data_IF_332252770351
#
_entry.id   IF_332252770351
#
_cell.length_a   1.000
_cell.length_b   1.000
_cell.length_c   1.000
_cell.angle_alpha   90.00
_cell.angle_beta   90.00
_cell.angle_gamma   90.00
#
_symmetry.space_group_name_H-M   'P 1'
#
loop_
_entity.id
_entity.type
_entity.pdbx_description
1 polymer ?
#
# COMPACT_ATOMS: atom_id res chain seq x y z
N UNK A 1 -9.64 39.40 1.59
CA UNK A 1 -11.08 38.27 2.40
C UNK A 1 -10.58 37.48 4.01
N UNK A 2 -11.43 37.45 4.51
CA UNK A 2 -10.78 37.36 5.96
C UNK A 2 -11.57 36.03 6.47
N UNK A 3 -11.30 34.80 6.84
CA UNK A 3 -11.56 33.57 7.67
C UNK A 3 -11.34 33.93 8.86
N UNK A 4 -12.39 33.55 9.75
CA UNK A 4 -11.85 33.99 11.23
C UNK A 4 -11.32 35.35 11.86
N UNK A 5 -12.01 36.05 11.22
CA UNK A 5 -11.49 37.75 11.34
C UNK A 5 -10.10 37.71 11.10
N UNK A 6 -9.23 37.14 10.48
CA UNK A 6 -7.58 36.69 9.92
C UNK A 6 -7.43 36.99 8.36
N UNK A 7 -6.77 38.23 7.96
CA UNK A 7 -6.84 38.16 6.32
C UNK A 7 -6.75 36.72 5.71
N UNK A 8 -7.42 36.02 4.76
CA UNK A 8 -7.10 34.89 4.01
C UNK A 8 -6.84 35.65 2.65
N UNK A 9 -5.57 35.34 2.09
CA UNK A 9 -5.52 35.19 0.43
C UNK A 9 -6.12 33.78 0.29
N UNK A 10 -6.75 34.01 -1.33
CA UNK A 10 -7.59 33.02 -1.89
C UNK A 10 -6.13 32.64 -2.90
N UNK A 11 -5.88 31.58 -3.44
CA UNK A 11 -6.49 30.76 -3.10
C UNK A 11 -5.99 29.48 -2.30
N UNK A 12 -7.19 29.02 -1.66
CA UNK A 12 -6.76 27.75 -0.72
C UNK A 12 -6.82 26.57 -1.26
N UNK A 13 -5.81 25.84 -0.89
CA UNK A 13 -5.14 24.32 -1.10
C UNK A 13 -5.71 23.40 -0.64
N UNK A 14 -6.90 22.72 -0.81
CA UNK A 14 -7.24 21.67 0.19
C UNK A 14 -5.96 20.63 0.73
N UNK A 15 -5.36 20.06 -0.19
CA UNK A 15 -4.50 18.84 -0.37
C UNK A 15 -3.40 18.97 -1.22
N UNK A 16 -2.00 18.99 -0.24
CA UNK A 16 -0.87 18.96 -1.49
C UNK A 16 -0.23 18.17 -1.67
N UNK A 17 -0.05 17.32 -2.31
CA UNK A 17 0.74 16.10 -3.06
C UNK A 17 1.83 16.06 -3.34
N UNK A 18 2.87 15.03 -2.16
CA UNK A 18 3.99 15.31 -3.09
C UNK A 18 4.96 13.85 -3.08
N UNK A 19 5.84 13.55 -4.03
CA UNK A 19 6.22 11.92 -3.71
C UNK A 19 7.46 12.15 -3.36
N UNK A 20 7.94 11.05 -2.43
CA UNK A 20 9.67 11.48 -1.64
C UNK A 20 10.18 10.49 -2.82
N UNK A 21 9.99 9.99 -3.98
CA UNK A 21 10.70 9.38 -4.73
C UNK A 21 11.68 10.58 -5.22
N UNK A 22 13.00 9.75 -5.20
CA UNK A 22 14.31 10.53 -5.49
C UNK A 22 14.20 12.01 -4.50
N UNK A 23 13.71 12.15 -3.30
CA UNK A 23 13.92 12.77 -2.24
C UNK A 23 14.37 12.34 -1.11
N UNK A 24 15.91 12.47 -0.65
CA UNK A 24 16.78 11.79 0.29
C UNK A 24 17.48 12.67 1.28
N UNK A 25 16.93 13.75 1.39
CA UNK A 25 17.30 14.89 2.10
C UNK A 25 16.25 15.50 2.48
N UNK A 26 15.95 16.53 3.67
CA UNK A 26 15.20 17.20 4.41
C UNK A 26 14.76 18.68 3.28
N UNK A 27 16.31 18.83 2.88
CA UNK A 27 16.03 20.27 1.93
C UNK A 27 15.50 19.62 0.74
N UNK A 28 15.67 18.46 0.25
CA UNK A 28 15.14 18.03 -1.49
C UNK A 28 13.22 17.98 -0.79
N UNK A 29 13.55 17.47 0.17
CA UNK A 29 11.72 17.49 0.67
C UNK A 29 10.80 18.73 0.84
N UNK A 30 11.75 19.53 1.18
CA UNK A 30 11.07 21.01 1.54
C UNK A 30 11.05 21.93 0.46
N UNK A 31 11.66 21.28 -0.70
CA UNK A 31 12.39 22.05 -2.09
C UNK A 31 10.45 21.57 -2.87
N UNK A 32 10.81 20.36 -2.59
CA UNK A 32 9.39 19.72 -3.00
C UNK A 32 7.84 19.97 -2.68
N UNK A 33 8.06 20.25 -1.83
CA UNK A 33 6.66 20.74 -0.88
C UNK A 33 6.42 22.14 -1.22
N UNK A 34 7.29 22.84 -1.18
CA UNK A 34 6.91 24.45 -2.06
C UNK A 34 7.28 24.28 -3.57
N UNK A 35 7.78 23.38 -4.09
CA UNK A 35 7.68 23.40 -5.46
C UNK A 35 6.14 23.09 -5.81
N UNK A 36 5.27 22.24 -5.35
CA UNK A 36 4.24 21.80 -5.46
C UNK A 36 2.90 22.69 -5.09
N UNK A 37 3.44 24.19 -4.32
CA UNK A 37 2.64 25.16 -3.67
C UNK A 37 3.09 26.10 -5.02
N UNK A 38 4.31 26.24 -5.62
CA UNK A 38 4.47 26.97 -6.53
C UNK A 38 3.64 26.41 -8.13
N UNK A 39 3.61 24.93 -7.87
CA UNK A 39 2.65 24.98 -9.33
C UNK A 39 1.07 25.14 -9.69
N UNK A 40 1.11 25.51 -8.19
CA UNK A 40 -0.67 25.82 -7.94
C UNK A 40 -0.99 27.58 -7.67
N UNK A 41 0.23 27.91 -7.42
CA UNK A 41 -0.27 29.47 -7.39
C UNK A 41 1.44 30.51 -8.20
N UNK A 42 0.87 31.31 -8.51
CA UNK A 42 2.14 32.40 -8.85
C UNK A 42 2.73 32.67 -7.97
N UNK A 43 3.93 32.11 -7.24
CA UNK A 43 4.86 32.06 -6.62
C UNK A 43 6.11 31.33 -6.97
N UNK A 44 7.18 31.99 -5.99
CA UNK A 44 8.79 31.26 -5.84
C UNK A 44 9.61 30.97 -5.03
N UNK A 45 8.36 30.11 -4.29
CA UNK A 45 8.70 29.39 -2.67
C UNK A 45 9.72 28.69 -2.87
N UNK A 46 10.14 27.60 -4.02
CA UNK A 46 11.25 26.64 -4.47
C UNK A 46 12.96 27.62 -3.90
N UNK A 47 12.94 28.41 -4.52
CA UNK A 47 13.47 29.93 -4.70
C UNK A 47 14.35 30.00 -3.29
N UNK A 48 13.31 30.52 -2.06
CA UNK A 48 13.47 31.04 -0.81
C UNK A 48 13.81 29.84 -0.12
N UNK A 49 13.62 28.51 -0.41
CA UNK A 49 13.45 27.15 0.84
C UNK A 49 15.14 26.85 0.27
N UNK A 50 15.45 27.37 -1.23
CA UNK A 50 16.90 26.66 -1.55
C UNK A 50 17.83 27.59 -0.65
N UNK A 51 17.61 29.11 -0.72
CA UNK A 51 18.36 29.70 -0.18
C UNK A 51 18.76 30.11 1.29
N UNK A 52 17.22 29.33 2.35
CA UNK A 52 17.50 29.11 3.24
C UNK A 52 17.80 27.94 3.84
N UNK A 53 18.62 28.16 5.00
CA UNK A 53 18.77 26.76 6.12
C UNK A 53 17.02 26.44 6.90
N UNK A 54 16.41 27.33 7.21
CA UNK A 54 15.57 27.07 8.53
C UNK A 54 14.32 26.33 7.42
N UNK A 55 14.51 25.56 7.48
CA UNK A 55 13.32 24.68 6.38
C UNK A 55 11.92 24.61 6.97
N UNK A 56 11.98 24.46 8.59
CA UNK A 56 10.80 24.40 8.89
C UNK A 56 9.79 25.74 9.46
N UNK A 57 10.22 26.55 9.60
CA UNK A 57 9.94 27.58 9.71
C UNK A 57 9.68 28.40 8.66
N UNK A 58 10.30 28.07 6.91
CA UNK A 58 10.20 28.64 6.18
C UNK A 58 8.79 28.07 5.45
N UNK A 59 8.38 26.12 5.67
CA UNK A 59 7.72 25.70 5.08
C UNK A 59 6.47 25.96 6.07
N UNK A 60 6.41 26.27 7.29
CA UNK A 60 5.24 27.03 7.83
C UNK A 60 4.63 27.71 7.53
N UNK A 61 5.24 28.94 7.07
CA UNK A 61 5.08 30.20 7.05
C UNK A 61 4.06 29.95 5.31
N UNK A 62 4.62 29.08 4.30
CA UNK A 62 4.01 28.84 3.30
C UNK A 62 2.77 27.86 2.95
N UNK A 63 3.16 26.96 3.75
CA UNK A 63 1.39 26.27 4.59
C UNK A 63 0.49 26.71 5.23
N UNK A 64 1.00 27.29 6.21
CA UNK A 64 -0.16 28.16 6.90
C UNK A 64 -0.84 29.80 6.04
N UNK A 65 -0.09 30.40 5.06
CA UNK A 65 -0.56 31.44 4.68
C UNK A 65 -1.23 30.96 3.61
N UNK A 66 -1.14 29.85 2.48
CA UNK A 66 -1.51 29.56 1.65
C UNK A 66 -2.77 28.58 1.89
N UNK A 67 -3.18 28.82 3.29
CA UNK A 67 -4.44 27.16 3.51
C UNK A 67 -3.88 26.38 3.38
N UNK A 68 -2.95 25.89 3.39
CA UNK A 68 -2.89 24.41 2.83
C UNK A 68 -3.54 23.47 4.18
N UNK A 69 -4.50 23.05 3.37
CA UNK A 69 -5.74 21.77 4.57
C UNK A 69 -4.88 21.28 4.57
N UNK A 70 -3.76 19.93 4.26
CA UNK A 70 -2.97 19.12 4.73
C UNK A 70 -2.32 18.34 3.24
N UNK A 71 -0.94 17.72 3.87
CA UNK A 71 -0.06 17.36 2.93
C UNK A 71 -0.22 15.97 3.38
N UNK A 72 -0.28 15.42 2.11
CA UNK A 72 0.76 13.93 1.81
C UNK A 72 1.81 13.94 1.32
N UNK A 73 2.34 12.94 1.65
CA UNK A 73 3.68 12.56 1.42
C UNK A 73 3.44 10.77 0.79
N UNK A 74 3.42 10.77 -0.08
CA UNK A 74 3.75 9.10 -1.19
C UNK A 74 5.22 8.53 -1.05
N UNK A 75 5.49 7.28 -1.26
CA UNK A 75 6.65 6.81 -1.41
C UNK A 75 7.77 6.42 -0.14
N UNK A 76 6.63 7.40 0.92
CA UNK A 76 8.13 7.20 2.14
C UNK A 76 9.30 6.03 2.35
N UNK A 77 8.29 4.51 2.33
CA UNK A 77 9.24 3.75 1.87
C UNK A 77 10.33 3.78 1.75
N UNK A 78 10.83 5.03 0.74
CA UNK A 78 12.03 4.65 -0.08
C UNK A 78 13.16 5.24 0.46
N UNK A 79 12.62 5.92 2.06
CA UNK A 79 13.53 6.50 2.75
C UNK A 79 14.40 5.18 3.81
N UNK A 80 14.32 3.75 3.53
CA UNK A 80 14.51 2.75 4.63
C UNK A 80 15.75 2.60 3.44
N UNK A 81 16.22 3.22 2.49
CA UNK A 81 17.54 3.16 1.83
C UNK A 81 18.42 4.12 1.82
N UNK A 82 17.77 5.15 3.16
CA UNK A 82 18.54 6.20 3.54
C UNK A 82 19.35 6.09 4.68
N UNK A 83 20.61 6.80 4.41
CA UNK A 83 21.15 7.09 5.57
C UNK A 83 20.42 7.62 6.82
N UNK A 84 20.48 6.76 8.08
CA UNK A 84 19.76 7.06 9.02
C UNK A 84 19.72 8.71 9.79
N UNK A 85 20.54 9.30 9.71
CA UNK A 85 20.47 10.86 9.61
C UNK A 85 20.07 11.80 9.12
N UNK A 86 19.50 11.43 7.29
CA UNK A 86 18.85 12.04 6.72
C UNK A 86 17.24 11.49 6.98
N UNK A 87 17.23 10.17 6.58
CA UNK A 87 16.06 9.94 7.26
C UNK A 87 15.22 10.45 8.31
N UNK A 88 16.32 10.27 9.69
CA UNK A 88 15.59 11.24 10.69
C UNK A 88 15.11 12.31 10.89
N UNK A 89 16.09 13.21 9.96
CA UNK A 89 15.95 14.96 9.69
C UNK A 89 14.72 15.25 8.63
N UNK A 90 14.40 13.90 7.58
CA UNK A 90 13.26 14.52 7.31
C UNK A 90 12.07 13.87 7.78
N UNK A 91 11.76 12.98 9.07
CA UNK A 91 10.72 12.93 9.79
C UNK A 91 10.38 14.15 10.67
N UNK A 92 11.66 14.78 11.24
CA UNK A 92 12.16 16.05 11.93
C UNK A 92 11.38 17.16 11.03
N UNK A 93 12.21 17.50 9.76
CA UNK A 93 11.31 18.24 8.76
C UNK A 93 9.65 18.62 8.85
N UNK A 94 9.21 17.00 8.68
CA UNK A 94 7.65 17.00 8.59
C UNK A 94 7.32 17.39 9.89
N UNK A 95 7.63 16.55 11.34
CA UNK A 95 6.46 16.55 12.42
C UNK A 95 6.82 18.39 13.01
N UNK A 96 8.56 18.63 12.56
CA UNK A 96 8.58 20.14 13.11
C UNK A 96 7.68 21.17 12.29
N UNK A 97 7.02 20.77 10.96
CA UNK A 97 6.26 21.89 10.17
C UNK A 97 5.04 21.45 10.74
N UNK A 98 4.59 20.44 10.84
CA UNK A 98 3.33 20.04 11.51
C UNK A 98 2.82 20.63 13.14
N UNK A 99 3.84 20.62 13.44
CA UNK A 99 3.51 21.26 15.00
C UNK A 99 4.00 22.89 14.80
N UNK A 100 4.14 23.46 13.91
CA UNK A 100 4.59 24.78 13.70
C UNK A 100 3.13 25.40 12.82
N UNK A 101 3.31 24.72 12.01
CA UNK A 101 1.98 25.51 11.15
C UNK A 101 0.59 24.70 11.38
N UNK A 102 0.17 23.67 12.16
CA UNK A 102 -0.84 23.26 12.19
C UNK A 102 -1.43 21.86 11.12
N UNK A 103 -0.92 22.30 10.00
CA UNK A 103 -1.30 21.35 9.04
C UNK A 103 -0.79 20.17 8.91
N UNK A 104 -2.06 19.10 9.28
CA UNK A 104 -1.48 17.93 9.10
C UNK A 104 -0.93 17.23 7.95
N UNK A 105 0.13 16.28 8.34
CA UNK A 105 0.63 15.34 7.20
C UNK A 105 0.17 13.93 6.83
N UNK A 106 0.12 13.63 6.10
CA UNK A 106 0.21 12.16 5.80
C UNK A 106 1.32 11.25 6.08
N UNK A 107 1.86 9.79 5.71
CA UNK A 107 2.57 9.22 4.73
C UNK A 107 2.14 8.18 4.82
N UNK A 108 2.26 7.95 2.99
CA UNK A 108 1.85 6.65 2.38
C UNK A 108 2.92 5.76 1.78
N UNK A 109 3.05 4.24 2.23
CA UNK A 109 4.21 3.63 1.69
C UNK A 109 3.77 2.32 2.00
N UNK A 110 4.31 1.75 1.38
CA UNK A 110 4.49 0.22 1.35
C UNK A 110 5.06 -0.33 2.96
N UNK A 111 4.92 -1.94 3.55
CA UNK A 111 5.07 -2.24 4.36
C UNK A 111 6.53 -1.94 5.03
N UNK A 112 7.35 -1.27 4.35
CA UNK A 112 8.89 -1.19 4.80
C UNK A 112 8.63 0.25 5.46
N UNK A 113 7.15 1.44 4.85
CA UNK A 113 7.68 2.46 5.84
C UNK A 113 7.56 2.22 7.68
N UNK A 114 7.00 1.20 7.78
CA UNK A 114 7.34 0.88 9.26
C UNK A 114 8.68 0.83 9.78
N UNK A 115 9.11 0.30 8.96
CA UNK A 115 11.32 0.39 9.16
C UNK A 115 11.29 1.52 9.46
N UNK A 116 10.67 2.54 8.74
CA UNK A 116 11.57 4.10 8.24
C UNK A 116 11.11 4.68 9.92
N UNK A 117 9.57 4.40 10.11
CA UNK A 117 9.35 4.87 11.51
C UNK A 117 9.35 4.34 12.71
N UNK A 118 9.58 3.11 12.82
CA UNK A 118 10.35 2.38 13.98
C UNK A 118 11.78 2.38 14.20
N UNK A 119 12.26 2.65 13.59
CA UNK A 119 13.67 3.77 13.81
C UNK A 119 13.76 4.74 14.55
N UNK A 120 12.65 5.99 14.90
CA UNK A 120 12.95 7.21 15.39
C UNK A 120 11.69 6.94 16.04
N UNK A 121 10.87 6.52 17.14
CA UNK A 121 10.06 6.21 17.66
C UNK A 121 9.28 7.31 17.98
N UNK A 122 9.87 8.45 18.82
CA UNK A 122 9.83 9.58 19.39
C UNK A 122 8.94 10.44 18.08
N UNK A 123 9.27 11.05 16.80
CA UNK A 123 9.10 11.44 15.83
C UNK A 123 7.75 10.57 15.18
N UNK A 124 7.67 9.20 14.99
CA UNK A 124 6.85 8.32 14.77
C UNK A 124 5.67 8.70 15.64
N UNK A 125 5.72 8.61 16.96
CA UNK A 125 4.38 8.50 17.77
C UNK A 125 3.64 9.98 17.73
N UNK A 126 4.55 11.20 16.94
CA UNK A 126 3.88 12.24 16.71
C UNK A 126 2.72 12.23 15.60
N UNK A 127 3.61 11.15 14.24
CA UNK A 127 3.21 11.21 13.18
C UNK A 127 2.11 10.41 12.96
N UNK A 128 1.60 9.14 13.85
CA UNK A 128 1.05 8.23 14.47
C UNK A 128 -0.02 8.70 15.58
N UNK A 129 -0.33 9.68 15.87
CA UNK A 129 -0.95 10.29 17.34
C UNK A 129 -2.17 10.54 16.28
N UNK A 130 -2.80 10.85 15.09
CA UNK A 130 -3.72 11.28 14.26
C UNK A 130 -3.95 9.41 13.70
N UNK A 131 -3.17 8.28 13.87
CA UNK A 131 -3.77 7.03 13.89
C UNK A 131 -3.12 6.19 12.27
N UNK A 132 -3.11 5.26 12.23
CA UNK A 132 -2.66 4.31 11.06
C UNK A 132 -3.71 3.50 10.21
N UNK A 133 -4.12 4.11 8.82
CA UNK A 133 -4.98 3.12 8.43
C UNK A 133 -3.86 2.12 7.32
N UNK A 134 -4.10 0.90 7.70
CA UNK A 134 -3.85 0.26 6.74
C UNK A 134 -4.34 -0.59 5.74
N UNK A 135 -3.95 -0.76 4.26
CA UNK A 135 -4.66 -0.98 2.98
C UNK A 135 -4.04 -2.64 2.81
N UNK A 136 -4.76 -3.64 3.45
CA UNK A 136 -4.42 -4.72 2.89
C UNK A 136 -4.59 -5.53 1.75
N UNK A 137 -4.39 -6.65 1.14
CA UNK A 137 -4.93 -6.71 -0.02
C UNK A 137 -6.50 -7.51 0.29
N UNK A 138 -7.06 -7.79 -1.36
CA UNK A 138 -8.77 -7.85 -1.09
C UNK A 138 -8.31 -9.38 -0.59
N UNK A 139 -9.46 -9.90 0.41
CA UNK A 139 -9.40 -10.83 0.79
C UNK A 139 -10.45 -11.69 0.15
N UNK A 140 -10.05 -13.17 -0.10
CA UNK A 140 -11.06 -14.22 -1.04
C UNK A 140 -12.66 -14.14 -0.03
N UNK A 141 -13.35 -13.99 -0.92
CA UNK A 141 -15.06 -14.21 -0.51
C UNK A 141 -15.73 -12.62 -1.12
N UNK A 142 -16.53 -12.35 -0.26
CA UNK A 142 -16.71 -11.47 -0.71
C UNK A 142 -16.57 -10.21 -1.74
N UNK A 143 -15.35 -9.60 -0.79
CA UNK A 143 -14.53 -8.38 -1.38
C UNK A 143 -14.12 -8.72 -2.40
N UNK A 144 -13.43 -9.89 -3.31
CA UNK A 144 -13.04 -10.24 -4.48
C UNK A 144 -13.59 -10.66 -5.51
N UNK A 145 -14.95 -10.78 -4.75
CA UNK A 145 -16.30 -11.06 -5.53
C UNK A 145 -16.82 -9.73 -5.84
N UNK A 146 -17.01 -8.65 -5.19
CA UNK A 146 -17.88 -7.26 -5.24
C UNK A 146 -16.90 -6.29 -5.96
N UNK A 147 -15.19 -6.47 -6.17
CA UNK A 147 -14.36 -5.81 -7.13
C UNK A 147 -14.65 -6.56 -8.47
N UNK A 148 -14.40 -7.90 -8.71
CA UNK A 148 -14.92 -8.19 -9.94
C UNK A 148 -16.02 -8.02 -10.46
N UNK A 149 -17.06 -7.99 -9.68
CA UNK A 149 -18.27 -7.57 -10.11
C UNK A 149 -18.12 -6.22 -10.87
N UNK A 150 -17.68 -5.27 -9.92
CA UNK A 150 -17.69 -4.05 -10.41
C UNK A 150 -16.96 -3.75 -11.95
N UNK A 151 -15.38 -4.58 -11.80
CA UNK A 151 -14.85 -4.34 -12.78
C UNK A 151 -15.15 -4.94 -13.99
N UNK A 152 -16.30 -5.90 -13.86
CA UNK A 152 -16.78 -6.69 -14.81
C UNK A 152 -18.23 -5.78 -15.49
N UNK A 153 -18.84 -5.26 -15.09
CA UNK A 153 -19.68 -4.50 -15.30
C UNK A 153 -19.57 -3.29 -15.95
N UNK A 154 -17.74 -3.29 -15.70
CA UNK A 154 -17.21 -1.70 -16.80
C UNK A 154 -16.45 -2.48 -18.13
N UNK A 155 -16.80 -4.00 -18.32
CA UNK A 155 -16.20 -4.56 -19.59
C UNK A 155 -16.78 -3.95 -21.13
N UNK A 156 -16.05 -3.76 -21.86
CA UNK A 156 -16.16 -2.79 -23.20
C UNK A 156 -16.72 -3.89 -24.00
N UNK A 157 -17.41 -4.75 -24.59
CA UNK A 157 -18.06 -5.79 -25.06
C UNK A 157 -19.53 -5.17 -25.98
N UNK A 158 -19.67 -5.31 -27.00
CA UNK A 158 -20.74 -4.81 -27.29
C UNK A 158 -22.25 -6.42 -27.27
N UNK A 159 -21.99 -6.93 -26.29
CA UNK A 159 -22.76 -7.78 -26.07
C UNK A 159 -22.44 -7.92 -24.22
N UNK A 160 -23.85 -8.69 -23.99
CA UNK A 160 -23.89 -8.86 -22.50
C UNK A 160 -22.78 -10.10 -21.66
N UNK A 161 -21.99 -10.23 -21.14
CA UNK A 161 -21.31 -11.43 -20.35
C UNK A 161 -21.70 -11.81 -19.13
N UNK A 162 -22.24 -12.48 -18.98
CA UNK A 162 -22.61 -12.71 -17.31
C UNK A 162 -21.27 -13.45 -16.53
N UNK A 163 -21.18 -12.78 -15.90
CA UNK A 163 -19.91 -12.81 -14.62
C UNK A 163 -19.75 -14.16 -14.25
N UNK A 164 -19.02 -15.16 -14.87
CA UNK A 164 -19.22 -16.35 -14.13
C UNK A 164 -18.92 -16.92 -13.15
N UNK A 165 -19.87 -17.39 -12.21
CA UNK A 165 -19.48 -17.65 -10.47
C UNK A 165 -18.22 -18.15 -10.10
N UNK A 166 -17.39 -19.03 -10.96
CA UNK A 166 -16.14 -19.39 -10.71
C UNK A 166 -14.75 -18.08 -10.92
N UNK A 167 -15.13 -17.12 -11.38
CA UNK A 167 -14.32 -16.14 -11.84
C UNK A 167 -13.75 -15.35 -10.92
N UNK A 168 -14.41 -14.44 -9.73
CA UNK A 168 -13.17 -14.28 -8.72
C UNK A 168 -12.12 -15.01 -7.72
N UNK A 169 -12.88 -16.18 -7.80
CA UNK A 169 -11.94 -17.17 -7.38
C UNK A 169 -10.69 -17.18 -8.25
N UNK A 170 -10.75 -17.34 -9.57
CA UNK A 170 -9.84 -17.37 -10.29
C UNK A 170 -8.97 -16.13 -10.14
N UNK A 171 -9.51 -15.18 -10.22
CA UNK A 171 -8.72 -13.55 -9.75
C UNK A 171 -8.13 -13.96 -8.97
N UNK A 172 -8.70 -13.95 -7.94
CA UNK A 172 -8.08 -14.25 -6.47
C UNK A 172 -6.75 -15.24 -6.65
N UNK A 173 -6.88 -16.43 -6.87
CA UNK A 173 -5.85 -17.34 -7.45
C UNK A 173 -4.49 -16.82 -7.80
N UNK A 174 -4.55 -16.14 -9.10
CA UNK A 174 -3.89 -15.39 -10.05
C UNK A 174 -3.36 -14.32 -9.54
N UNK A 175 -3.96 -13.53 -8.81
CA UNK A 175 -3.50 -11.79 -7.82
C UNK A 175 -3.17 -12.19 -6.56
N UNK A 176 -3.16 -13.09 -5.67
CA UNK A 176 -3.37 -13.14 -4.18
C UNK A 176 -4.06 -11.96 -3.09
N UNK A 177 -5.09 -11.12 -4.75
CA UNK A 177 -5.98 -10.27 -3.61
C UNK A 177 -5.24 -8.79 -4.03
N UNK A 178 -3.84 -8.48 -4.20
CA UNK A 178 -3.06 -7.46 -4.87
C UNK A 178 -3.76 -6.32 -5.65
N UNK A 179 -4.46 -5.30 -5.27
CA UNK A 179 -5.31 -4.53 -6.27
C UNK A 179 -5.05 -4.11 -7.56
N UNK A 180 -3.24 -4.18 -7.80
CA UNK A 180 -2.27 -4.02 -9.40
C UNK A 180 -2.77 -4.82 -9.58
N UNK A 181 -2.32 -5.79 -9.61
CA UNK A 181 -2.18 -7.38 -10.08
C UNK A 181 -3.69 -8.10 -10.82
N UNK A 182 -4.58 -7.19 -9.72
CA UNK A 182 -5.95 -7.63 -10.14
C UNK A 182 -6.37 -6.89 -11.71
N UNK A 183 -5.83 -5.17 -11.52
CA UNK A 183 -5.92 -4.61 -12.93
C UNK A 183 -5.00 -4.82 -14.03
N UNK A 184 -3.74 -5.21 -13.73
CA UNK A 184 -2.53 -5.26 -14.81
C UNK A 184 -3.21 -6.96 -15.13
N UNK A 185 -4.35 -7.35 -14.41
CA UNK A 185 -4.79 -9.06 -15.14
C UNK A 185 -5.85 -8.64 -15.98
N UNK A 186 -7.20 -7.37 -15.25
CA UNK A 186 -8.56 -7.81 -15.89
C UNK A 186 -8.68 -7.06 -16.58
N UNK A 187 -7.76 -5.93 -16.88
CA UNK A 187 -7.95 -4.83 -17.98
C UNK A 187 -7.80 -5.59 -19.42
N UNK A 188 -6.90 -5.81 -19.24
CA UNK A 188 -6.41 -6.69 -20.45
C UNK A 188 -6.82 -7.75 -20.98
N UNK A 189 -7.22 -8.44 -20.20
CA UNK A 189 -8.15 -9.91 -20.18
C UNK A 189 -9.48 -9.23 -20.85
N UNK A 190 -10.27 -8.27 -20.41
CA UNK A 190 -11.30 -7.53 -21.21
C UNK A 190 -11.19 -7.05 -22.54
N UNK A 191 -10.03 -6.55 -22.67
CA UNK A 191 -9.69 -6.46 -24.53
C UNK A 191 -9.49 -7.65 -24.89
N UNK A 192 -8.86 -8.20 -24.45
CA UNK A 192 -8.53 -9.76 -25.13
C UNK A 192 -9.76 -10.21 -25.48
N UNK A 193 -10.88 -10.48 -24.32
CA UNK A 193 -12.31 -10.77 -24.71
C UNK A 193 -12.83 -10.16 -25.90
N UNK A 194 -12.87 -8.92 -25.72
CA UNK A 194 -13.52 -8.34 -27.16
C UNK A 194 -13.09 -8.55 -28.58
N UNK A 195 -11.51 -8.36 -28.57
CA UNK A 195 -10.87 -8.53 -29.68
C UNK A 195 -11.32 -10.46 -30.28
N UNK A 196 -11.20 -11.13 -29.10
CA UNK A 196 -11.58 -12.49 -29.57
C UNK A 196 -12.91 -12.94 -30.06
N UNK A 197 -14.10 -11.89 -29.79
CA UNK A 197 -14.99 -11.80 -29.91
C UNK A 197 -16.09 -12.73 -29.45
N UNK A 198 -15.23 -12.87 -27.93
CA UNK A 198 -16.07 -14.14 -27.00
C UNK A 198 -17.20 -13.74 -26.29
N UNK A 199 -18.06 -14.69 -26.36
CA UNK A 199 -19.78 -14.76 -26.06
C UNK A 199 -19.88 -15.76 -24.56
N UNK A 200 -18.81 -16.68 -24.14
CA UNK A 200 -18.78 -17.36 -23.55
C UNK A 200 -17.28 -17.55 -22.94
N UNK A 201 -17.24 -17.19 -21.58
CA UNK A 201 -16.20 -17.04 -21.26
C UNK A 201 -15.47 -18.23 -20.53
N UNK A 202 -14.30 -19.26 -20.74
CA UNK A 202 -14.04 -20.82 -20.14
C UNK A 202 -13.00 -20.09 -19.03
N UNK A 203 -13.10 -21.25 -18.06
CA UNK A 203 -12.08 -21.22 -17.07
C UNK A 203 -10.59 -21.22 -17.71
N UNK A 204 -10.74 -22.19 -18.11
CA UNK A 204 -9.31 -22.74 -19.33
C UNK A 204 -8.79 -21.07 -19.93
N UNK A 205 -9.66 -20.35 -20.53
CA UNK A 205 -9.32 -19.20 -21.38
C UNK A 205 -8.50 -18.17 -20.66
N UNK A 206 -9.12 -17.95 -19.19
CA UNK A 206 -8.81 -17.07 -18.59
C UNK A 206 -7.57 -17.75 -17.84
N UNK A 207 -7.31 -19.09 -17.69
CA UNK A 207 -6.28 -19.35 -17.10
C UNK A 207 -4.95 -19.33 -17.86
N UNK A 208 -5.03 -19.87 -19.15
CA UNK A 208 -4.36 -19.53 -20.38
C UNK A 208 -3.65 -18.04 -20.51
N UNK A 209 -4.52 -17.09 -20.65
CA UNK A 209 -4.06 -16.04 -20.42
C UNK A 209 -3.07 -15.29 -19.19
N UNK A 210 -3.65 -15.76 -17.81
CA UNK A 210 -3.28 -15.43 -16.75
C UNK A 210 -1.42 -15.92 -16.70
N UNK A 211 -1.54 -17.25 -17.38
CA UNK A 211 -0.32 -17.68 -17.63
C UNK A 211 0.74 -17.30 -18.31
N UNK A 212 0.00 -16.16 -19.43
CA UNK A 212 0.93 -16.14 -20.17
C UNK A 212 1.04 -14.06 -20.01
N UNK A 213 0.14 -13.37 -19.39
CA UNK A 213 0.50 -12.32 -18.88
C UNK A 213 0.97 -12.03 -17.83
N UNK A 214 0.56 -12.79 -16.70
CA UNK A 214 1.36 -12.99 -15.56
C UNK A 214 1.84 -13.39 -14.87
N UNK A 215 2.73 -13.95 -16.17
CA UNK A 215 4.45 -14.97 -15.80
C UNK A 215 5.31 -14.37 -15.20
N UNK A 216 5.36 -12.60 -15.26
CA UNK A 216 6.91 -12.09 -14.25
C UNK A 216 6.38 -11.80 -13.23
N UNK A 217 4.83 -11.65 -12.32
CA UNK A 217 4.55 -12.43 -11.45
C UNK A 217 4.42 -13.25 -10.22
N UNK A 218 3.99 -14.43 -11.22
CA UNK A 218 3.33 -15.67 -11.01
C UNK A 218 4.50 -15.80 -9.24
N UNK A 219 5.38 -16.02 -9.53
CA UNK A 219 6.14 -16.37 -8.21
C UNK A 219 5.81 -15.58 -7.14
N UNK A 220 5.71 -14.54 -7.19
CA UNK A 220 5.40 -13.49 -5.83
C UNK A 220 4.25 -13.84 -5.12
N UNK A 221 3.06 -13.61 -6.62
CA UNK A 221 1.52 -14.80 -5.84
C UNK A 221 1.36 -15.71 -5.10
N UNK A 222 2.54 -16.75 -5.61
CA UNK A 222 2.49 -18.17 -5.22
C UNK A 222 3.30 -18.24 -3.84
N UNK A 223 4.67 -16.92 -3.38
CA UNK A 223 4.56 -16.47 -2.27
C UNK A 223 3.91 -16.21 -1.46
N UNK A 224 3.11 -15.52 -1.72
CA UNK A 224 2.10 -14.33 -1.23
C UNK A 224 1.04 -15.48 -0.67
N UNK A 225 0.67 -16.18 -1.69
CA UNK A 225 -0.97 -17.19 -0.74
C UNK A 225 0.15 -18.21 -0.10
N UNK A 226 1.47 -18.70 0.31
CA UNK A 226 2.44 -19.17 0.85
C UNK A 226 2.53 -18.61 2.58
N UNK A 227 2.36 -17.36 2.20
CA UNK A 227 2.88 -16.41 3.63
C UNK A 227 1.21 -16.33 4.19
N UNK A 228 0.66 -15.97 3.63
CA UNK A 228 -0.79 -15.74 3.86
C UNK A 228 -1.47 -16.65 4.71
N UNK A 229 -0.90 -18.00 4.18
CA UNK A 229 -1.61 -19.51 4.38
C UNK A 229 -0.52 -19.71 5.77
N UNK A 230 0.14 -18.34 6.14
CA UNK A 230 1.21 -19.26 7.05
C UNK A 230 2.45 -20.35 7.06
N UNK A 231 2.44 -20.73 5.45
CA UNK A 231 3.00 -21.93 5.54
C UNK A 231 4.74 -21.42 5.11
N UNK A 232 5.86 -22.40 5.30
CA UNK A 232 7.21 -21.95 5.47
C UNK A 232 7.69 -21.52 4.05
N UNK A 233 7.80 -20.19 4.15
CA UNK A 233 9.15 -19.56 2.81
C UNK A 233 10.49 -19.28 2.98
N UNK A 234 11.22 -19.46 2.26
CA UNK A 234 12.36 -18.93 2.48
C UNK A 234 12.84 -17.56 2.97
N UNK A 235 13.71 -16.94 3.81
CA UNK A 235 13.90 -15.98 4.49
C UNK A 235 14.51 -14.92 2.99
N UNK A 236 15.13 -15.52 1.92
CA UNK A 236 15.44 -14.73 0.66
C UNK A 236 14.34 -14.51 -0.19
N UNK A 237 13.52 -15.14 -0.39
CA UNK A 237 12.69 -15.52 -1.21
C UNK A 237 11.57 -14.30 -0.59
N UNK A 238 11.45 -14.02 1.02
CA UNK A 238 10.20 -12.95 2.35
C UNK A 238 11.40 -11.68 1.26
N UNK A 239 12.57 -11.53 1.48
CA UNK A 239 13.09 -10.20 1.47
C UNK A 239 12.79 -9.94 0.14
N UNK A 240 12.69 -10.74 -1.41
CA UNK A 240 12.38 -10.23 -2.33
C UNK A 240 10.81 -9.71 -2.83
N UNK A 241 9.97 -10.10 -2.04
CA UNK A 241 8.64 -9.44 -1.78
C UNK A 241 8.91 -8.82 -0.69
N UNK A 242 9.18 -8.22 0.21
CA UNK A 242 8.80 -7.91 1.04
C UNK A 242 8.42 -6.07 1.23
N UNK A 243 8.15 -5.59 0.00
CA UNK A 243 7.09 -4.81 0.25
C UNK A 243 5.65 -4.98 0.49
N UNK A 244 5.42 -6.39 -0.34
CA UNK A 244 4.05 -6.92 -0.01
C UNK A 244 4.04 -7.92 1.26
N UNK A 245 4.90 -7.98 2.08
CA UNK A 245 4.57 -9.27 3.13
C UNK A 245 5.31 -8.86 4.27
N UNK A 246 4.53 -8.19 5.07
CA UNK A 246 4.67 -7.91 6.79
C UNK A 246 5.24 -9.17 7.44
N UNK A 247 6.61 -8.80 7.71
CA UNK A 247 7.39 -10.02 8.01
C UNK A 247 6.79 -10.27 9.65
N UNK A 248 6.44 -9.46 10.80
CA UNK A 248 5.46 -9.65 11.68
C UNK A 248 4.26 -10.50 11.70
N UNK A 249 3.27 -10.16 11.12
CA UNK A 249 2.48 -11.02 10.74
C UNK A 249 2.65 -12.09 9.97
N UNK A 250 3.43 -12.46 9.33
CA UNK A 250 4.12 -13.53 8.83
C UNK A 250 4.89 -14.74 9.81
N UNK A 251 5.38 -14.14 10.67
CA UNK A 251 5.96 -14.83 11.72
C UNK A 251 4.91 -15.17 12.45
N UNK A 252 4.20 -14.53 12.72
CA UNK A 252 2.37 -14.49 13.69
C UNK A 252 2.00 -15.97 12.91
N UNK A 253 1.65 -15.73 11.73
CA UNK A 253 0.52 -16.65 10.66
C UNK A 253 1.92 -18.10 10.81
N UNK A 254 2.72 -18.34 10.66
CA UNK A 254 3.45 -19.37 10.73
C UNK A 254 3.72 -20.21 12.28
N UNK A 255 3.59 -19.05 13.55
CA UNK A 255 3.44 -19.96 14.46
C UNK A 255 2.22 -20.22 14.57
N UNK A 256 1.35 -19.64 14.56
CA UNK A 256 -0.14 -20.26 14.68
C UNK A 256 -0.90 -21.49 13.82
N UNK A 257 0.03 -21.58 12.70
CA UNK A 257 -0.52 -22.43 11.48
C UNK A 257 0.33 -23.61 12.45
N UNK A 258 1.55 -23.69 13.19
CA UNK A 258 2.19 -24.91 13.42
C UNK A 258 1.10 -25.30 15.00
N UNK A 259 1.44 -24.45 15.85
CA UNK A 259 0.01 -24.69 16.68
C UNK A 259 -0.93 -25.40 16.61
N UNK A 260 -1.58 -24.87 15.49
CA UNK A 260 -2.87 -25.58 15.01
C UNK A 260 -2.93 -27.14 14.67
N UNK A 261 -1.61 -27.25 13.87
CA UNK A 261 -1.24 -28.22 13.19
C UNK A 261 -0.33 -29.52 14.30
N UNK A 262 0.00 -29.17 15.57
CA UNK A 262 0.14 -30.37 16.52
C UNK A 262 -0.73 -30.41 16.96
N UNK A 263 -2.17 -29.52 17.92
CA UNK A 263 -3.34 -30.06 18.37
C UNK A 263 -3.70 -30.90 17.49
N UNK A 264 -3.81 -30.99 16.40
CA UNK A 264 -4.59 -31.73 15.11
C UNK A 264 -3.87 -32.80 15.32
N UNK A 265 -2.65 -33.22 15.47
CA UNK A 265 -1.49 -34.25 15.20
C UNK A 265 -1.45 -35.21 16.58
N UNK A 266 -1.87 -34.07 17.90
CA UNK A 266 -2.23 -34.52 19.28
C UNK A 266 -3.39 -35.26 19.35
N UNK A 267 -4.27 -34.77 18.86
CA UNK A 267 -5.65 -35.40 18.69
C UNK A 267 -5.67 -36.35 17.76
N UNK A 268 -5.00 -36.54 16.53
CA UNK A 268 -4.71 -37.82 16.45
C UNK A 268 -4.54 -38.56 16.69
N UNK A 269 -3.19 -38.53 17.24
CA UNK A 269 -2.74 -39.58 18.06
C UNK A 269 -3.30 -40.62 19.31
N UNK A 270 -4.01 -39.03 20.07
CA UNK A 270 -4.96 -39.95 21.03
C UNK A 270 -5.75 -41.12 20.65
N UNK A 271 -6.84 -40.21 19.49
CA UNK A 271 -7.93 -41.18 18.86
C UNK A 271 -7.01 -42.32 18.41
N UNK A 272 -6.03 -42.98 18.09
CA UNK A 272 -5.65 -43.74 17.98
C UNK A 272 -5.31 -44.75 18.78
N UNK A 273 -4.75 -44.17 20.09
CA UNK A 273 -4.39 -44.85 20.90
C UNK A 273 -5.77 -45.24 21.95
N UNK A 274 -6.99 -44.54 22.09
CA UNK A 274 -8.26 -45.08 22.23
C UNK A 274 -8.63 -46.22 21.80
N UNK A 275 -8.31 -46.27 20.15
CA UNK A 275 -8.59 -47.30 19.82
C UNK A 275 -8.22 -48.48 19.88
N UNK A 276 -6.80 -48.39 20.11
CA UNK A 276 -5.94 -49.73 20.24
C UNK A 276 -6.39 -50.35 21.92
N UNK A 277 -7.08 -49.14 22.76
CA UNK A 277 -7.58 -49.66 23.99
C UNK A 277 -8.81 -50.25 23.78
N UNK A 278 -9.42 -50.18 23.26
CA UNK A 278 -10.88 -50.78 22.68
C UNK A 278 -11.12 -52.23 22.00
N UNK A 279 -10.15 -52.27 21.17
CA UNK A 279 -9.60 -53.46 20.49
C UNK A 279 -8.79 -54.52 21.24
N UNK A 280 -8.43 -54.56 21.91
CA UNK A 280 -8.21 -55.07 23.39
C UNK A 280 -8.91 -55.77 24.72
#
# INVERSE_FOLDING_TARGET
MEFGGKPCIWPQIPILYVSAAGRTSPRQLAVAIAAEVDSMLPSHFEDMIKKNSDHVLQLSKILSSNLVGFVFIDDCQLWSRVDQRLRDGMLGLIVGTMETSGVPFMCSGTILLQDVLQRHRSQSEKLFAQGTLEIPPVRNGQEIHDICEKMWQRQVTPWQIEMPSWFPLEVYRRTAGLRRYIAEFLEPLFAQIAEDNLRKISEKYVRDFADRELAGIAPGVEIMHCAYKGQGVSIELLKKYEEYIDTDKYRLAVLRRNARLAHISERRANKEIAKRKIAK
#
